data_IF_282234849743
#
_entry.id   IF_282234849743
#
_cell.length_a   1.000
_cell.length_b   1.000
_cell.length_c   1.000
_cell.angle_alpha   90.00
_cell.angle_beta   90.00
_cell.angle_gamma   90.00
#
_symmetry.space_group_name_H-M   'P 1'
#
loop_
_entity.id
_entity.type
_entity.pdbx_description
1 polymer ?
#
# COMPACT_ATOMS: atom_id res chain seq x y z
N UNK A 1 9.83 -23.39 -22.44
CA UNK A 1 9.57 -22.15 -21.45
C UNK A 1 8.44 -21.34 -21.56
N UNK A 2 8.50 -20.57 -22.85
CA UNK A 2 7.46 -19.24 -23.13
C UNK A 2 6.07 -20.07 -22.76
N UNK A 3 5.93 -20.73 -22.96
CA UNK A 3 4.21 -21.42 -22.37
C UNK A 3 4.08 -21.85 -20.41
N UNK A 4 5.28 -21.89 -20.38
CA UNK A 4 4.95 -21.72 -18.37
C UNK A 4 4.65 -19.89 -18.04
N UNK A 5 5.24 -18.95 -18.99
CA UNK A 5 4.68 -17.95 -18.60
C UNK A 5 3.46 -17.22 -18.57
N UNK A 6 2.72 -17.81 -20.13
CA UNK A 6 1.85 -17.16 -20.17
C UNK A 6 0.42 -17.83 -19.43
N UNK A 7 1.11 -19.53 -18.95
CA UNK A 7 0.31 -19.87 -17.60
C UNK A 7 0.42 -19.19 -16.64
N UNK A 8 1.32 -18.64 -16.16
CA UNK A 8 1.67 -17.70 -14.83
C UNK A 8 0.64 -16.70 -15.41
N UNK A 9 1.03 -15.93 -16.40
CA UNK A 9 0.26 -14.85 -16.73
C UNK A 9 -1.37 -15.04 -16.71
N UNK A 10 -1.79 -15.94 -17.04
CA UNK A 10 -3.41 -16.29 -17.21
C UNK A 10 -3.67 -16.83 -15.95
N UNK A 11 -3.05 -17.53 -14.84
CA UNK A 11 -3.45 -18.15 -13.72
C UNK A 11 -3.19 -16.75 -12.89
N UNK A 12 -2.41 -16.07 -12.99
CA UNK A 12 -2.47 -14.60 -12.13
C UNK A 12 -3.66 -13.85 -12.07
N UNK A 13 -4.02 -14.02 -13.75
CA UNK A 13 -5.65 -13.32 -13.96
C UNK A 13 -6.79 -13.92 -13.71
N UNK A 14 -6.80 -15.14 -13.63
CA UNK A 14 -7.80 -16.49 -13.18
C UNK A 14 -8.10 -16.43 -11.70
N UNK A 15 -6.66 -16.07 -11.19
CA UNK A 15 -6.58 -15.82 -9.47
C UNK A 15 -7.17 -14.70 -9.04
N UNK A 16 -7.29 -13.56 -9.94
CA UNK A 16 -7.36 -12.61 -9.87
C UNK A 16 -8.98 -12.44 -9.35
N UNK A 17 -9.64 -13.31 -10.15
CA UNK A 17 -11.53 -13.66 -10.37
C UNK A 17 -12.09 -14.17 -8.91
N UNK A 18 -10.97 -14.90 -8.39
CA UNK A 18 -10.93 -15.40 -7.10
C UNK A 18 -10.59 -15.19 -5.61
N UNK A 19 -9.49 -14.20 -5.76
CA UNK A 19 -8.61 -13.41 -4.67
C UNK A 19 -9.49 -12.35 -4.99
N UNK A 20 -10.67 -12.03 -3.80
CA UNK A 20 -11.03 -10.85 -3.26
C UNK A 20 -9.80 -10.04 -3.01
N UNK A 21 -9.37 -8.89 -4.05
CA UNK A 21 -8.64 -7.95 -3.83
C UNK A 21 -7.81 -7.78 -2.33
N UNK A 22 -6.44 -8.73 -2.74
CA UNK A 22 -5.72 -8.21 -1.07
C UNK A 22 -5.90 -6.79 -1.29
N UNK A 23 -6.90 -6.43 -0.24
CA UNK A 23 -6.56 -4.79 0.45
C UNK A 23 -5.60 -4.59 0.73
N UNK A 24 -4.25 -4.16 0.00
CA UNK A 24 -3.40 -3.88 0.33
C UNK A 24 -3.57 -2.07 0.92
N UNK A 25 -3.81 -2.95 2.31
CA UNK A 25 -4.25 -1.49 3.28
C UNK A 25 -2.90 -1.01 3.20
N UNK A 26 -2.79 0.60 3.25
CA UNK A 26 -1.74 1.78 3.20
C UNK A 26 -0.69 0.81 4.12
N UNK A 27 0.55 0.67 3.07
CA UNK A 27 1.67 0.98 3.77
C UNK A 27 1.32 2.31 4.79
N UNK A 28 1.33 2.02 5.92
CA UNK A 28 1.27 2.75 6.66
C UNK A 28 2.53 3.99 6.31
N UNK A 29 2.01 5.29 5.93
CA UNK A 29 2.93 6.08 5.02
C UNK A 29 4.17 6.09 5.77
N UNK A 30 5.12 6.10 4.94
CA UNK A 30 6.30 5.69 5.57
C UNK A 30 6.73 6.19 6.77
N UNK A 31 5.81 5.70 7.57
CA UNK A 31 5.66 6.62 9.08
C UNK A 31 6.09 7.85 9.00
N UNK A 32 5.70 9.11 8.38
CA UNK A 32 6.13 10.47 9.03
C UNK A 32 6.97 10.07 10.22
N UNK A 33 8.21 9.45 9.96
CA UNK A 33 8.59 8.66 10.84
C UNK A 33 8.98 9.93 11.69
N UNK A 34 8.46 10.40 12.83
CA UNK A 34 8.67 11.42 13.50
C UNK A 34 10.70 11.62 13.77
N UNK A 35 11.38 11.27 12.45
CA UNK A 35 12.79 11.11 12.06
C UNK A 35 13.09 12.18 12.18
N UNK A 36 12.45 13.45 12.27
CA UNK A 36 13.11 14.52 12.85
C UNK A 36 12.93 15.11 13.73
N UNK A 37 11.78 14.59 14.55
CA UNK A 37 11.45 14.83 15.60
C UNK A 37 12.20 14.05 16.88
N UNK A 38 12.34 12.49 16.47
CA UNK A 38 12.85 12.06 17.58
C UNK A 38 14.09 12.25 18.20
N UNK A 39 15.01 13.55 17.71
CA UNK A 39 15.96 13.55 18.28
C UNK A 39 16.15 14.29 19.41
N UNK A 40 14.80 15.12 20.09
CA UNK A 40 14.50 16.33 21.01
C UNK A 40 13.35 15.79 21.95
N UNK A 41 13.31 14.65 21.89
CA UNK A 41 12.13 14.41 23.27
C UNK A 41 12.94 13.60 24.29
N UNK A 42 13.56 13.72 25.17
CA UNK A 42 13.87 12.52 26.38
C UNK A 42 13.18 11.96 27.15
N UNK A 43 11.98 11.82 26.56
CA UNK A 43 11.08 10.79 27.04
C UNK A 43 10.18 9.71 26.08
N UNK A 44 11.17 8.37 25.91
CA UNK A 44 10.52 7.65 24.83
C UNK A 44 9.28 7.43 25.58
N UNK A 45 8.09 7.11 25.64
CA UNK A 45 6.94 6.50 26.04
C UNK A 45 7.32 4.93 25.59
N UNK A 46 7.15 3.70 26.06
CA UNK A 46 7.65 2.58 26.07
C UNK A 46 6.23 1.70 26.00
N UNK A 47 5.21 2.46 26.63
CA UNK A 47 3.35 2.10 26.01
C UNK A 47 3.44 1.91 24.68
N UNK A 48 3.22 0.32 23.99
CA UNK A 48 2.88 0.57 22.71
C UNK A 48 1.17 0.98 22.62
N UNK A 49 1.27 1.66 20.70
CA UNK A 49 0.48 1.84 20.37
C UNK A 49 -0.21 0.75 20.03
N UNK A 50 -1.78 0.75 20.63
CA UNK A 50 -2.69 -0.61 20.34
C UNK A 50 -3.73 0.40 19.39
N UNK A 51 -3.97 -0.29 18.22
CA UNK A 51 -5.29 -0.05 17.45
C UNK A 51 -6.14 -0.94 16.80
N UNK A 52 -7.45 -0.74 16.81
CA UNK A 52 -8.24 -1.69 15.65
C UNK A 52 -8.61 -0.77 14.69
N UNK A 53 -8.70 -0.93 13.16
CA UNK A 53 -8.74 -0.78 12.01
C UNK A 53 -10.15 -1.13 11.66
N UNK A 54 -11.20 -1.08 11.53
CA UNK A 54 -12.44 -1.64 10.96
C UNK A 54 -12.97 -1.06 9.90
N UNK A 55 -13.82 -2.05 9.03
CA UNK A 55 -14.22 -1.38 7.84
C UNK A 55 -15.46 -2.64 7.55
N UNK A 56 -16.19 -1.63 7.17
CA UNK A 56 -17.78 -2.20 6.66
C UNK A 56 -19.12 -1.17 5.70
N UNK A 57 -18.89 -1.90 5.01
CA UNK A 57 -20.24 -1.09 4.07
C UNK A 57 -21.26 -2.23 3.13
N UNK A 58 -21.97 -1.30 2.17
CA UNK A 58 -23.09 -1.88 1.16
C UNK A 58 -21.65 -1.51 -0.43
N UNK A 59 -21.58 -2.88 -0.43
CA UNK A 59 -20.66 -2.72 -1.87
C UNK A 59 -21.99 -3.35 -3.44
N UNK A 60 -22.11 -2.35 -4.38
CA UNK A 60 -22.93 -3.14 -5.62
C UNK A 60 -22.21 -3.20 -6.59
N UNK A 61 -21.87 -4.24 -7.42
CA UNK A 61 -21.12 -4.65 -8.53
C UNK A 61 -22.34 -4.28 -9.69
N UNK A 62 -21.81 -3.28 -10.66
CA UNK A 62 -23.06 -3.52 -11.40
C UNK A 62 -23.55 -4.43 -12.74
N UNK A 63 -22.45 -4.95 -12.90
CA UNK A 63 -21.95 -5.99 -13.93
C UNK A 63 -22.58 -7.28 -13.79
N UNK A 64 -22.41 -7.95 -12.47
CA UNK A 64 -23.69 -9.06 -11.82
C UNK A 64 -25.02 -8.55 -11.24
N UNK A 65 -24.94 -7.46 -11.07
CA UNK A 65 -26.26 -6.92 -10.32
C UNK A 65 -26.41 -6.98 -8.89
N UNK A 66 -25.73 -7.73 -8.21
CA UNK A 66 -25.12 -8.33 -6.62
C UNK A 66 -24.99 -7.30 -5.86
N UNK A 67 -25.93 -6.57 -4.68
CA UNK A 67 -25.71 -5.87 -3.89
C UNK A 67 -25.66 -6.43 -2.91
N UNK A 68 -24.69 -6.26 -1.95
CA UNK A 68 -24.56 -6.80 -0.43
C UNK A 68 -23.65 -6.36 0.85
N UNK A 69 -24.23 -6.00 1.63
CA UNK A 69 -23.68 -5.52 3.06
C UNK A 69 -22.14 -6.88 3.40
N UNK A 70 -20.87 -6.00 3.68
CA UNK A 70 -19.89 -6.32 3.86
C UNK A 70 -19.04 -6.04 5.09
N UNK A 71 -18.16 -6.72 5.58
CA UNK A 71 -17.66 -6.85 6.61
C UNK A 71 -15.32 -6.58 5.92
N UNK A 72 -15.48 -5.61 5.57
CA UNK A 72 -14.28 -5.20 4.49
C UNK A 72 -13.37 -5.53 5.28
N UNK A 73 -12.93 -5.43 6.48
CA UNK A 73 -11.83 -5.32 7.35
C UNK A 73 -11.81 -5.19 8.54
N UNK A 74 -10.87 -6.06 9.26
CA UNK A 74 -10.40 -5.78 10.60
C UNK A 74 -9.02 -5.83 10.72
N UNK A 75 -8.45 -5.08 11.44
CA UNK A 75 -7.06 -5.27 11.82
C UNK A 75 -6.44 -4.79 12.67
N UNK A 76 -5.30 -5.45 13.28
CA UNK A 76 -4.95 -5.11 14.84
C UNK A 76 -3.42 -4.46 14.30
N UNK A 77 -3.46 -3.46 14.35
CA UNK A 77 -1.85 -2.59 14.76
C UNK A 77 -1.27 -2.66 16.11
N UNK A 78 0.23 -2.47 15.95
CA UNK A 78 0.71 -2.42 17.42
C UNK A 78 2.23 -2.23 17.22
N UNK A 79 2.46 -0.82 17.47
CA UNK A 79 3.26 0.42 17.03
C UNK A 79 4.49 0.33 18.37
N UNK A 80 5.42 0.39 18.72
CA UNK A 80 6.07 1.14 19.76
C UNK A 80 7.82 0.88 19.32
N UNK A 81 8.49 1.32 21.12
CA UNK A 81 9.50 1.27 21.15
C UNK A 81 10.36 -0.07 22.22
N UNK A 82 11.44 -0.35 21.87
CA UNK A 82 12.02 -0.95 22.74
C UNK A 82 13.25 -0.56 23.59
N UNK A 83 14.10 0.50 22.94
CA UNK A 83 14.70 1.23 23.27
C UNK A 83 14.58 3.12 22.43
N UNK A 84 15.32 3.75 23.28
CA UNK A 84 15.07 5.00 22.16
C UNK A 84 15.57 4.78 20.61
N UNK A 85 16.21 3.88 20.40
CA UNK A 85 16.81 3.30 18.85
C UNK A 85 16.23 2.74 18.57
N UNK A 86 15.56 1.81 19.16
CA UNK A 86 14.52 0.37 18.62
C UNK A 86 13.47 0.55 18.34
N UNK A 87 12.78 0.71 17.50
CA UNK A 87 11.08 0.56 17.03
C UNK A 87 10.49 -0.65 16.51
N UNK A 88 9.21 -0.96 17.05
CA UNK A 88 8.86 -2.24 15.69
C UNK A 88 7.31 -1.59 15.77
N UNK A 89 7.08 -2.45 14.69
CA UNK A 89 5.75 -2.09 13.83
C UNK A 89 5.52 -3.44 13.60
N UNK A 90 3.66 -3.75 13.68
CA UNK A 90 2.70 -4.68 13.26
C UNK A 90 1.59 -4.64 12.74
N UNK A 91 1.18 -5.10 12.21
CA UNK A 91 0.11 -4.76 11.46
C UNK A 91 -0.97 -6.32 11.17
N UNK A 92 -1.81 -6.56 11.33
CA UNK A 92 -2.05 -8.06 10.95
C UNK A 92 -3.97 -8.07 10.67
N UNK A 93 -4.12 -8.81 9.73
CA UNK A 93 -5.40 -9.11 9.27
C UNK A 93 -6.41 -10.09 10.16
N UNK A 94 -6.83 -9.47 10.98
CA UNK A 94 -8.01 -10.78 12.24
C UNK A 94 -8.55 -11.76 11.05
N UNK A 95 -9.18 -11.28 10.41
CA UNK A 95 -10.58 -11.93 8.99
C UNK A 95 -9.82 -12.70 8.61
N UNK A 96 -8.59 -12.80 8.21
CA UNK A 96 -7.96 -13.53 6.98
C UNK A 96 -7.45 -14.69 7.47
N UNK A 97 -7.53 -14.70 9.00
CA UNK A 97 -6.19 -15.79 9.42
C UNK A 97 -7.65 -16.99 10.18
N UNK A 98 -8.42 -16.75 10.23
CA UNK A 98 -9.64 -17.24 11.18
C UNK A 98 -10.08 -18.74 9.89
N UNK A 99 -9.81 -18.38 8.63
CA UNK A 99 -10.61 -19.10 7.96
C UNK A 99 -10.13 -19.83 6.43
N UNK A 100 -8.29 -20.15 6.58
CA UNK A 100 -8.17 -19.82 5.39
C UNK A 100 -6.64 -20.39 5.07
N UNK A 101 -5.78 -20.38 6.29
CA UNK A 101 -4.31 -20.41 5.95
C UNK A 101 -3.73 -20.89 7.44
N UNK A 102 -3.17 -21.99 6.76
CA UNK A 102 -2.05 -23.17 8.41
C UNK A 102 -0.71 -22.12 8.38
N UNK A 103 -0.58 -21.08 7.87
CA UNK A 103 0.25 -20.51 8.34
C UNK A 103 -0.04 -19.03 9.06
N UNK A 104 0.49 -19.00 10.06
CA UNK A 104 0.13 -17.80 10.76
C UNK A 104 0.54 -16.24 10.46
N UNK A 105 1.14 -16.13 9.54
CA UNK A 105 1.88 -14.85 8.96
C UNK A 105 1.20 -14.45 7.64
N UNK A 106 0.20 -15.56 6.95
CA UNK A 106 -0.13 -14.40 5.90
C UNK A 106 -0.86 -13.77 6.15
N UNK A 107 -1.59 -13.43 7.32
CA UNK A 107 -2.63 -12.36 7.72
C UNK A 107 -1.86 -11.30 8.21
N UNK A 108 -0.43 -11.31 8.05
CA UNK A 108 0.33 -9.99 8.39
C UNK A 108 0.63 -9.50 7.44
N UNK A 109 0.82 -7.90 7.62
CA UNK A 109 0.89 -7.28 6.22
C UNK A 109 2.38 -6.75 6.79
N UNK A 110 2.94 -6.32 7.71
CA UNK A 110 4.12 -5.83 8.34
C UNK A 110 4.27 -6.84 9.89
N UNK A 111 5.37 -6.92 10.32
CA UNK A 111 6.16 -7.45 11.47
C UNK A 111 7.77 -6.92 11.11
N UNK A 112 8.03 -5.76 11.62
CA UNK A 112 8.88 -5.47 11.73
C UNK A 112 9.94 -4.52 12.97
N UNK A 113 11.65 -4.67 12.71
CA UNK A 113 11.99 -4.31 13.35
C UNK A 113 13.09 -3.51 13.29
N UNK A 114 12.91 -2.53 13.74
CA UNK A 114 13.96 -1.10 13.15
C UNK A 114 14.67 -0.48 13.99
N UNK A 115 15.92 -0.27 13.65
CA UNK A 115 17.30 0.17 14.15
C UNK A 115 17.57 1.45 14.00
N UNK A 116 17.87 2.29 14.59
CA UNK A 116 17.76 3.88 14.19
C UNK A 116 19.10 4.42 14.97
N UNK A 117 20.17 4.52 13.87
CA UNK A 117 21.63 5.26 14.21
C UNK A 117 22.34 6.64 13.49
N UNK A 118 22.37 7.64 14.31
CA UNK A 118 22.27 9.42 13.34
C UNK A 118 21.31 9.45 12.31
N UNK A 119 21.61 9.11 11.41
CA UNK A 119 20.77 9.69 9.54
C UNK A 119 21.25 8.51 9.07
N UNK A 120 20.99 6.75 9.35
CA UNK A 120 20.67 5.60 9.05
C UNK A 120 19.48 5.09 9.89
N UNK A 121 19.30 3.88 9.27
CA UNK A 121 18.15 3.41 9.49
C UNK A 121 18.25 1.99 9.07
N UNK A 122 17.91 1.06 9.82
CA UNK A 122 18.14 -0.89 9.47
C UNK A 122 16.52 -1.51 10.22
N UNK A 123 16.12 -2.08 8.92
CA UNK A 123 14.53 -2.64 9.14
C UNK A 123 14.79 -4.27 8.79
N UNK A 124 14.70 -5.04 9.88
CA UNK A 124 14.62 -6.38 9.27
C UNK A 124 12.94 -7.23 9.52
N UNK A 125 12.38 -7.65 9.00
CA UNK A 125 11.31 -8.62 9.20
C UNK A 125 10.68 -8.44 7.68
N UNK A 126 9.08 -8.56 8.13
CA UNK A 126 8.61 -8.54 6.96
C UNK A 126 7.42 -7.09 6.75
N UNK A 127 7.45 -6.71 5.30
CA UNK A 127 7.64 -5.20 5.13
C UNK A 127 6.74 -4.99 3.54
N UNK A 128 6.82 -4.04 3.29
CA UNK A 128 6.35 -3.75 1.94
C UNK A 128 7.59 -3.61 0.87
N UNK A 129 7.04 -4.04 0.15
CA UNK A 129 8.46 -3.70 -0.96
C UNK A 129 8.64 -1.84 -1.51
N UNK A 130 10.01 -1.85 -1.84
CA UNK A 130 9.67 -0.17 -1.65
C UNK A 130 9.42 -0.07 -3.31
N UNK A 131 8.27 0.98 -3.87
CA UNK A 131 7.54 0.57 -5.00
C UNK A 131 7.09 1.96 -5.15
N UNK A 132 8.39 3.19 -5.66
CA UNK A 132 8.39 4.20 -5.41
C UNK A 132 6.65 5.13 -6.26
N UNK A 133 5.65 4.76 -5.62
CA UNK A 133 4.47 4.79 -6.31
C UNK A 133 3.32 5.53 -5.02
N UNK A 134 2.81 6.55 -4.98
CA UNK A 134 1.71 6.99 -4.04
C UNK A 134 0.07 6.02 -4.04
N UNK A 135 0.14 5.74 -5.04
CA UNK A 135 -0.91 4.33 -5.09
C UNK A 135 -0.50 3.29 -3.95
N UNK A 136 0.79 3.09 -3.76
CA UNK A 136 1.04 1.99 -2.41
C UNK A 136 1.17 2.85 -1.45
N UNK A 137 1.34 3.70 -1.73
CA UNK A 137 1.73 4.88 -0.48
C UNK A 137 0.07 5.04 0.36
N UNK A 138 -0.60 5.16 -0.38
CA UNK A 138 -1.82 5.87 0.34
C UNK A 138 -3.23 4.81 0.05
N UNK A 139 -3.08 3.64 0.48
CA UNK A 139 -4.16 2.67 0.58
C UNK A 139 -5.03 2.74 1.22
N UNK A 140 -5.93 3.65 0.61
CA UNK A 140 -7.26 4.02 0.79
C UNK A 140 -8.53 4.46 0.37
N UNK A 141 -9.41 4.78 0.78
CA UNK A 141 -10.82 4.62 -0.31
C UNK A 141 -10.90 4.28 -1.52
N UNK A 142 -9.44 4.40 -2.61
CA UNK A 142 -9.44 4.20 -3.87
C UNK A 142 -9.13 2.82 -4.14
N UNK A 143 -8.14 2.30 -2.74
CA UNK A 143 -8.00 0.90 -3.07
C UNK A 143 -8.76 0.28 -2.74
N UNK A 144 -9.62 0.21 -1.84
CA UNK A 144 -10.80 -0.23 -1.31
C UNK A 144 -11.94 -0.03 -2.55
N UNK A 145 -12.19 0.40 -2.96
CA UNK A 145 -13.63 0.52 -4.53
C UNK A 145 -12.86 0.06 -5.10
N UNK A 146 -11.89 -0.47 -5.55
CA UNK A 146 -11.34 -0.94 -6.49
C UNK A 146 -10.85 -0.32 -8.52
N UNK A 147 -10.20 1.03 -7.26
CA UNK A 147 -9.86 2.10 -8.60
C UNK A 147 -7.99 1.50 -8.29
N UNK A 148 -7.82 0.53 -8.38
CA UNK A 148 -6.12 0.05 -8.51
C UNK A 148 -5.94 -0.32 -9.69
N UNK A 149 -4.76 0.00 -10.41
CA UNK A 149 -4.06 -0.74 -11.50
C UNK A 149 -4.21 -2.13 -11.27
N UNK A 150 -3.53 -2.90 -12.28
CA UNK A 150 -3.37 -4.32 -12.40
C UNK A 150 -2.49 -4.35 -11.84
N UNK A 151 -0.72 -3.64 -12.50
CA UNK A 151 0.34 -3.55 -11.61
C UNK A 151 0.00 -3.55 -9.81
N UNK A 152 -0.33 -2.18 -9.53
CA UNK A 152 -0.73 -2.99 -8.16
C UNK A 152 -2.00 -4.34 -7.48
N UNK A 153 -2.55 -4.59 -8.32
CA UNK A 153 -3.19 -5.80 -7.41
C UNK A 153 -2.58 -6.86 -7.71
N UNK A 154 -1.85 -7.15 -9.02
CA UNK A 154 -0.99 -8.49 -9.26
C UNK A 154 0.30 -8.65 -8.26
N UNK A 155 0.77 -7.54 -7.70
CA UNK A 155 1.84 -7.38 -6.86
C UNK A 155 1.72 -7.49 -5.48
N UNK A 156 1.96 -9.04 -4.80
CA UNK A 156 2.44 -9.33 -3.23
C UNK A 156 3.28 -8.20 -2.69
N UNK A 157 2.94 -7.31 -2.33
CA UNK A 157 4.08 -6.53 -1.71
C UNK A 157 4.67 -6.55 -0.44
N UNK A 158 4.21 -7.34 0.59
CA UNK A 158 4.25 -7.57 1.72
C UNK A 158 5.39 -9.15 1.80
N UNK A 159 6.72 -8.76 2.15
CA UNK A 159 7.41 -9.72 1.97
C UNK A 159 8.56 -9.34 2.46
N UNK A 160 9.11 -10.71 3.21
CA UNK A 160 10.13 -11.00 4.29
C UNK A 160 11.59 -10.58 3.86
N UNK A 161 12.79 -9.26 4.49
CA UNK A 161 13.77 -9.11 4.39
C UNK A 161 14.42 -8.05 5.02
N UNK A 162 15.47 -6.85 4.39
CA UNK A 162 15.94 -6.44 5.46
C UNK A 162 15.85 -5.25 4.63
N UNK A 163 15.75 -3.86 5.10
CA UNK A 163 16.06 -2.33 4.49
C UNK A 163 16.89 -1.47 5.66
N UNK A 164 17.45 -0.77 4.71
CA UNK A 164 18.23 0.36 5.19
C UNK A 164 17.85 1.64 4.43
N UNK A 165 17.67 2.42 5.41
CA UNK A 165 17.87 4.23 5.21
C UNK A 165 18.57 4.57 5.08
N UNK A 166 19.02 5.96 4.85
CA UNK A 166 19.91 6.71 4.73
C UNK A 166 18.96 8.25 4.54
N UNK A 167 19.09 9.35 5.28
CA UNK A 167 18.64 10.37 5.67
C UNK A 167 19.40 11.23 5.68
N UNK A 168 19.93 11.71 4.19
CA UNK A 168 20.96 13.00 4.12
C UNK A 168 20.77 14.51 4.95
N UNK A 169 19.50 14.90 4.28
CA UNK A 169 18.83 16.05 4.70
C UNK A 169 17.24 15.86 4.94
N UNK A 170 16.92 16.98 6.03
CA UNK A 170 15.22 17.28 6.16
C UNK A 170 14.75 17.02 4.46
N UNK A 171 13.64 16.26 5.03
CA UNK A 171 12.88 15.60 3.67
C UNK A 171 13.48 15.27 2.58
N UNK A 172 14.85 14.24 2.78
CA UNK A 172 15.17 13.36 2.10
C UNK A 172 15.42 12.35 2.81
N UNK A 173 15.22 10.79 1.46
CA UNK A 173 15.17 9.38 1.94
C UNK A 173 16.55 9.05 0.75
N UNK A 174 16.72 8.14 1.20
CA UNK A 174 17.83 7.05 0.00
C UNK A 174 17.80 5.73 0.79
N UNK A 175 16.97 5.04 0.05
CA UNK A 175 16.12 3.17 0.63
C UNK A 175 16.75 2.41 0.16
N UNK A 176 16.92 1.80 0.44
CA UNK A 176 17.61 0.24 -0.29
C UNK A 176 16.92 -1.01 0.90
N UNK A 177 16.48 -2.21 -0.49
CA UNK A 177 16.06 -3.43 0.45
C UNK A 177 16.54 -4.63 -0.76
N UNK A 178 16.53 -5.63 0.19
CA UNK A 178 16.69 -6.97 -0.23
C UNK A 178 15.13 -7.85 0.33
N UNK A 179 14.28 -8.63 -0.33
CA UNK A 179 13.44 -9.14 0.17
C UNK A 179 13.57 -10.41 -0.69
N UNK A 180 12.68 -11.58 -0.26
CA UNK A 180 12.13 -12.35 -1.04
C UNK A 180 11.62 -11.86 -2.11
N UNK A 181 11.55 -12.46 -3.35
CA UNK A 181 10.65 -12.11 -4.72
C UNK A 181 9.40 -12.01 -4.56
N UNK A 182 8.60 -10.94 -4.94
CA UNK A 182 7.33 -10.79 -4.83
C UNK A 182 6.24 -11.84 -5.76
N UNK A 183 7.07 -12.11 -6.81
CA UNK A 183 7.07 -13.37 -8.20
C UNK A 183 7.46 -14.99 -7.86
N UNK A 184 8.10 -15.38 -6.51
CA UNK A 184 8.45 -16.62 -6.09
C UNK A 184 7.12 -17.38 -5.50
N UNK A 185 5.65 -16.58 -5.08
CA UNK A 185 4.50 -17.22 -4.19
C UNK A 185 4.92 -17.90 -3.63
N UNK A 186 6.09 -17.57 -2.68
CA UNK A 186 6.26 -17.95 -0.98
C UNK A 186 8.34 -18.21 -0.43
N UNK A 187 8.94 -18.71 -0.09
CA UNK A 187 10.13 -19.13 0.74
C UNK A 187 10.47 -19.81 -0.35
N UNK A 188 10.82 -18.97 -1.20
CA UNK A 188 11.92 -19.44 -2.57
C UNK A 188 13.44 -18.98 -2.78
N UNK A 189 13.98 -19.16 -3.34
CA UNK A 189 15.91 -19.04 -3.23
C UNK A 189 15.89 -17.91 -4.41
N UNK A 190 14.55 -17.04 -4.49
CA UNK A 190 14.59 -15.67 -5.44
C UNK A 190 14.32 -14.54 -4.19
N UNK A 191 15.34 -13.22 -5.16
CA UNK A 191 15.53 -11.96 -4.31
C UNK A 191 15.15 -11.01 -5.08
N UNK A 192 14.74 -10.10 -4.28
CA UNK A 192 14.21 -8.91 -5.10
C UNK A 192 14.93 -7.61 -3.97
N UNK A 193 15.20 -6.89 -5.06
CA UNK A 193 16.36 -5.26 -4.72
C UNK A 193 15.79 -4.65 -4.95
N UNK A 194 15.49 -3.28 -4.04
CA UNK A 194 14.69 -2.48 -4.24
C UNK A 194 16.12 -1.02 -3.95
N UNK A 195 15.52 0.05 -4.87
CA UNK A 195 16.80 0.99 -4.43
C UNK A 195 15.44 2.34 -4.80
N UNK A 196 15.02 3.27 -3.58
CA UNK A 196 14.36 3.92 -3.78
C UNK A 196 14.97 5.55 -3.19
N UNK A 197 14.77 6.64 -3.93
CA UNK A 197 14.42 7.76 -3.18
C UNK A 197 13.08 8.75 -2.95
N UNK A 198 13.23 9.16 -1.70
CA UNK A 198 11.39 10.20 -1.34
C UNK A 198 12.68 11.63 -1.25
N UNK A 199 11.67 12.53 -1.70
CA UNK A 199 12.17 13.79 -1.31
C UNK A 199 10.66 14.31 -1.13
N UNK A 200 10.72 15.09 0.12
CA UNK A 200 9.48 16.07 0.55
C UNK A 200 9.84 17.65 0.41
N UNK A 201 9.29 18.61 -0.14
CA UNK A 201 9.62 20.09 0.14
C UNK A 201 7.81 20.22 -0.01
N UNK A 202 7.94 21.77 0.31
CA UNK A 202 6.22 22.77 1.05
C UNK A 202 5.22 22.03 -0.18
N UNK A 203 5.52 22.26 -1.48
CA UNK A 203 4.43 21.54 -2.25
C UNK A 203 4.88 20.72 -2.93
N UNK A 204 5.42 19.85 -2.73
CA UNK A 204 6.09 18.83 -3.81
C UNK A 204 6.80 17.41 -3.08
N UNK A 205 6.44 16.33 -3.35
CA UNK A 205 6.80 15.46 -2.76
C UNK A 205 6.98 14.31 -4.07
N UNK A 206 8.14 13.70 -3.93
CA UNK A 206 8.80 12.51 -4.68
C UNK A 206 8.80 11.23 -4.10
N UNK A 207 8.46 9.95 -5.02
CA UNK A 207 8.31 8.80 -4.34
C UNK A 207 9.25 7.74 -5.60
N UNK A 208 10.31 8.07 -5.67
CA UNK A 208 10.93 7.14 -7.02
C UNK A 208 11.75 5.89 -6.83
N UNK A 209 11.75 4.64 -7.16
CA UNK A 209 12.03 3.51 -7.10
C UNK A 209 12.65 2.66 -8.43
N UNK A 210 13.60 1.98 -8.38
CA UNK A 210 14.42 0.82 -9.53
C UNK A 210 14.08 -0.03 -8.30
N UNK A 211 13.77 -1.46 -9.03
CA UNK A 211 13.43 -2.54 -8.57
C UNK A 211 13.92 -3.78 -9.42
N UNK A 212 14.56 -4.94 -9.11
CA UNK A 212 15.09 -5.89 -9.15
C UNK A 212 14.53 -7.19 -8.96
N UNK A 213 13.38 -7.94 -9.25
CA UNK A 213 12.75 -9.21 -9.08
C UNK A 213 12.93 -9.85 -9.74
N UNK A 214 13.37 -11.23 -9.18
CA UNK A 214 13.79 -12.47 -9.30
C UNK A 214 12.55 -13.44 -9.68
N UNK A 215 12.56 -13.80 -11.15
CA UNK A 215 11.57 -14.75 -11.38
C UNK A 215 12.12 -16.06 -11.62
N UNK A 216 13.42 -16.22 -11.89
CA UNK A 216 13.82 -17.55 -12.03
C UNK A 216 15.20 -17.23 -11.80
N UNK A 217 16.20 -18.33 -11.40
CA UNK A 217 17.28 -17.95 -11.53
C UNK A 217 18.44 -17.37 -11.88
N UNK A 218 18.92 -16.11 -11.40
CA UNK A 218 19.64 -15.43 -12.67
C UNK A 218 18.98 -14.68 -13.53
N UNK A 219 17.35 -14.39 -13.16
CA UNK A 219 16.88 -13.92 -14.02
C UNK A 219 15.92 -13.10 -13.66
N UNK A 220 15.59 -11.47 -13.74
CA UNK A 220 15.02 -10.53 -13.37
C UNK A 220 14.16 -9.82 -14.10
N UNK A 221 12.88 -9.46 -14.12
CA UNK A 221 12.11 -8.78 -14.01
C UNK A 221 12.29 -7.16 -13.22
N UNK A 222 12.54 -6.36 -13.84
CA UNK A 222 12.53 -5.00 -13.72
C UNK A 222 11.99 -3.74 -13.68
N UNK A 223 11.79 -3.03 -12.61
CA UNK A 223 10.79 -1.92 -12.31
C UNK A 223 11.07 -0.85 -12.30
N UNK A 224 10.72 0.50 -12.76
CA UNK A 224 10.69 1.85 -12.35
C UNK A 224 9.88 2.29 -12.39
N UNK A 225 9.03 3.03 -11.37
CA UNK A 225 8.52 3.79 -10.45
C UNK A 225 8.43 5.23 -10.34
N UNK A 226 7.64 5.78 -10.36
CA UNK A 226 7.66 7.52 -10.81
C UNK A 226 6.66 8.09 -10.05
N UNK A 227 6.77 8.24 -8.97
CA UNK A 227 5.96 8.57 -7.92
C UNK A 227 5.65 10.16 -7.70
N UNK A 228 4.66 11.24 -8.18
CA UNK A 228 5.41 12.64 -7.95
C UNK A 228 3.64 12.61 -7.19
N UNK A 229 4.17 14.28 -6.34
CA UNK A 229 2.62 14.33 -5.23
C UNK A 229 2.67 16.08 -5.18
N UNK A 230 1.76 16.97 -5.78
CA UNK A 230 1.56 18.35 -5.83
C UNK A 230 0.73 18.75 -4.69
N UNK A 231 0.83 18.98 -3.91
CA UNK A 231 0.27 20.31 -2.71
C UNK A 231 -0.02 22.26 -3.44
N UNK A 232 -1.45 21.87 -3.38
CA UNK A 232 -1.70 23.45 -4.07
C UNK A 232 -2.98 24.00 -3.14
N UNK A 233 -2.24 23.97 -1.50
CA UNK A 233 -3.41 24.66 -0.72
C UNK A 233 -3.84 23.32 -0.21
N UNK A 234 -5.30 23.59 -0.32
CA UNK A 234 -6.17 22.32 -0.17
C UNK A 234 -6.49 20.84 -0.92
N UNK A 235 -5.82 21.23 -2.47
CA UNK A 235 -5.82 20.38 -3.70
C UNK A 235 -4.56 19.43 -3.71
N UNK A 236 -4.81 18.50 -3.97
CA UNK A 236 -3.33 17.35 -3.94
C UNK A 236 -3.66 16.55 -5.17
N UNK A 237 -2.65 17.03 -6.37
CA UNK A 237 -2.52 15.83 -7.13
C UNK A 237 -1.21 15.16 -7.42
N UNK A 238 -1.56 13.77 -7.15
CA UNK A 238 -1.21 12.42 -7.58
C UNK A 238 -0.71 12.38 -9.11
N UNK A 239 0.71 12.17 -9.22
CA UNK A 239 0.71 12.17 -10.96
C UNK A 239 1.55 10.71 -10.65
N UNK A 240 2.01 9.86 -11.43
CA UNK A 240 2.57 8.49 -11.58
C UNK A 240 2.38 7.68 -13.01
N UNK A 241 3.80 7.25 -13.09
CA UNK A 241 4.44 6.26 -13.97
C UNK A 241 5.22 5.26 -13.74
N UNK A 242 4.77 3.71 -13.86
CA UNK A 242 5.18 2.77 -13.28
C UNK A 242 5.37 2.05 -14.43
N UNK A 243 6.24 1.52 -14.61
CA UNK A 243 7.07 0.42 -15.67
C UNK A 243 7.86 -0.57 -15.47
N UNK A 244 7.12 -2.08 -16.10
CA UNK A 244 8.22 -3.29 -15.86
C UNK A 244 8.80 -3.68 -16.88
N UNK A 245 9.67 -4.81 -17.08
CA UNK A 245 10.12 -5.71 -17.99
C UNK A 245 10.93 -6.04 -17.72
N UNK A 246 11.13 -7.63 -18.74
CA UNK A 246 11.84 -8.71 -18.62
C UNK A 246 13.13 -8.38 -19.94
N UNK A 247 12.66 -7.99 -21.15
CA UNK A 247 13.32 -8.69 -22.15
C UNK A 247 13.45 -7.09 -23.18
N UNK A 248 12.58 -6.19 -23.20
CA UNK A 248 12.40 -5.41 -23.96
C UNK A 248 12.26 -3.53 -23.44
N UNK A 249 11.82 -2.86 -24.01
CA UNK A 249 11.74 -1.04 -24.26
C UNK A 249 10.40 -1.15 -22.66
N UNK A 250 11.01 -1.51 -21.75
CA UNK A 250 10.54 -1.66 -20.46
C UNK A 250 9.45 0.13 -20.29
N UNK A 251 10.11 1.36 -21.12
CA UNK A 251 8.32 2.08 -20.55
C UNK A 251 7.69 2.26 -21.46
N UNK A 252 7.37 1.56 -22.53
CA UNK A 252 6.54 1.82 -23.66
C UNK A 252 5.80 0.98 -23.94
N UNK A 253 6.22 -0.55 -23.71
CA UNK A 253 5.76 -2.24 -23.60
C UNK A 253 4.64 -2.76 -22.35
N UNK A 254 5.02 -2.35 -21.44
CA UNK A 254 4.25 -2.59 -20.02
C UNK A 254 4.62 -1.10 -18.98
N UNK A 255 3.58 -1.09 -19.09
CA UNK A 255 3.23 0.94 -17.84
C UNK A 255 2.01 0.90 -17.34
N UNK A 256 2.15 1.80 -16.15
CA UNK A 256 0.75 2.48 -15.74
C UNK A 256 1.16 3.84 -16.22
N UNK A 257 0.00 4.84 -16.10
CA UNK A 257 -0.13 6.18 -16.22
C UNK A 257 -1.33 6.62 -15.22
N UNK A 258 -1.27 7.16 -14.18
CA UNK A 258 -2.04 7.58 -12.82
C UNK A 258 -2.06 8.70 -12.88
N UNK A 259 -3.29 9.38 -12.78
CA UNK A 259 -3.71 10.68 -12.16
C UNK A 259 -4.50 10.89 -11.34
N UNK A 260 -4.52 11.29 -9.99
CA UNK A 260 -5.01 11.29 -8.56
C UNK A 260 -5.52 12.89 -8.29
N UNK A 261 -6.19 13.58 -8.52
CA UNK A 261 -6.74 14.50 -8.08
C UNK A 261 -7.33 14.24 -6.77
N UNK A 262 -7.18 15.06 -5.60
CA UNK A 262 -8.03 15.23 -4.15
C UNK A 262 -8.19 16.69 -3.95
N UNK A 263 -9.39 17.03 -3.41
CA UNK A 263 -9.72 18.33 -2.44
C UNK A 263 -9.36 17.71 -1.12
N UNK A 264 -9.49 18.26 0.29
CA UNK A 264 -9.59 18.08 1.71
C UNK A 264 -10.04 19.44 1.98
N UNK A 265 -11.40 19.47 2.89
CA UNK A 265 -11.67 20.31 3.57
C UNK A 265 -11.60 19.59 5.05
N UNK A 266 -11.96 20.60 6.00
CA UNK A 266 -12.34 20.36 7.57
C UNK A 266 -12.93 19.31 8.11
N UNK A 267 -13.70 19.19 6.93
CA UNK A 267 -14.86 17.86 7.34
C UNK A 267 -15.14 16.55 6.63
N UNK A 268 -14.12 16.71 5.52
CA UNK A 268 -14.09 16.14 4.56
C UNK A 268 -13.14 15.70 3.55
N UNK A 269 -13.36 14.72 2.29
CA UNK A 269 -12.39 14.92 1.04
C UNK A 269 -12.97 13.86 0.08
N UNK A 270 -12.94 14.46 -1.03
CA UNK A 270 -13.26 14.57 -2.65
C UNK A 270 -12.02 14.01 -3.46
N UNK A 271 -12.35 12.97 -4.07
CA UNK A 271 -10.92 12.54 -5.05
C UNK A 271 -11.85 11.76 -6.16
N UNK A 272 -10.47 11.84 -7.42
CA UNK A 272 -10.79 11.17 -8.46
C UNK A 272 -9.82 10.46 -9.27
N UNK A 273 -9.91 9.72 -9.36
CA UNK A 273 -8.65 8.78 -10.07
C UNK A 273 -8.83 8.19 -11.26
N UNK A 274 -7.76 8.21 -12.53
CA UNK A 274 -7.87 7.83 -13.39
C UNK A 274 -6.60 7.27 -13.85
N UNK A 275 -5.96 5.99 -14.64
CA UNK A 275 -5.03 5.11 -15.18
C UNK A 275 -5.65 4.41 -16.10
N UNK A 276 -4.51 4.55 -16.92
CA UNK A 276 -3.95 4.06 -17.83
C UNK A 276 -2.91 2.82 -17.98
N UNK A 277 -3.31 1.88 -18.09
CA UNK A 277 -2.28 0.50 -18.63
C UNK A 277 -2.14 0.12 -19.95
N UNK A 278 -0.94 -0.82 -20.16
CA UNK A 278 -0.48 -1.43 -21.19
C UNK A 278 0.34 -2.03 -21.02
N UNK A 279 0.34 -3.26 -20.85
CA UNK A 279 0.80 -4.97 -20.50
C UNK A 279 1.31 -5.86 -21.90
N UNK A 280 2.72 -5.95 -21.82
CA UNK A 280 3.02 -6.55 -22.79
C UNK A 280 3.77 -7.84 -22.48
N UNK A 281 3.21 -8.95 -21.80
CA UNK A 281 3.10 -10.26 -21.83
C UNK A 281 3.72 -10.89 -23.44
N UNK A 282 4.94 -11.85 -23.18
CA UNK A 282 5.28 -12.76 -24.48
C UNK A 282 3.86 -13.57 -24.83
N UNK A 283 3.67 -13.29 -25.97
CA UNK A 283 2.15 -13.58 -26.57
C UNK A 283 0.66 -13.26 -26.15
N UNK A 284 0.71 -11.92 -25.66
CA UNK A 284 -0.41 -11.30 -24.40
C UNK A 284 -0.24 -9.89 -24.77
N UNK A 285 -1.17 -8.90 -25.08
CA UNK A 285 -0.87 -7.49 -25.14
C UNK A 285 -2.61 -7.26 -24.97
N UNK A 286 -2.24 -6.46 -23.32
CA UNK A 286 -3.82 -5.79 -22.85
C UNK A 286 -3.20 -4.59 -22.45
N UNK A 287 -4.53 -3.75 -22.71
CA UNK A 287 -5.05 -2.64 -22.19
C UNK A 287 -5.83 -2.44 -21.07
N UNK A 288 -5.93 -1.95 -20.07
CA UNK A 288 -6.46 -1.74 -19.22
C UNK A 288 -7.05 0.30 -18.98
N UNK A 289 -8.02 0.59 -18.38
CA UNK A 289 -8.67 2.03 -18.18
C UNK A 289 -9.04 1.36 -16.82
N UNK A 290 -8.75 2.30 -15.83
CA UNK A 290 -9.61 2.45 -14.68
C UNK A 290 -9.77 3.78 -14.29
N UNK A 291 -11.29 4.41 -13.74
CA UNK A 291 -11.41 5.43 -13.16
C UNK A 291 -12.36 5.37 -12.17
N UNK A 292 -12.01 6.67 -11.07
CA UNK A 292 -12.87 6.53 -10.10
C UNK A 292 -13.01 7.81 -9.49
N UNK A 293 -14.13 7.78 -8.84
CA UNK A 293 -14.80 9.28 -7.54
C UNK A 293 -14.67 8.57 -6.16
N UNK A 294 -14.61 9.27 -5.44
CA UNK A 294 -14.76 8.92 -4.31
C UNK A 294 -14.71 10.29 -2.92
N UNK A 295 -15.99 10.32 -1.99
CA UNK A 295 -15.81 11.55 -1.12
C UNK A 295 -16.10 10.44 -0.20
N UNK A 296 -15.52 11.50 1.24
CA UNK A 296 -15.40 10.90 2.47
C UNK A 296 -15.97 12.21 3.18
N UNK A 297 -16.04 11.50 4.64
CA UNK A 297 -17.07 12.47 5.53
C UNK A 297 -16.89 12.27 7.09
N UNK A 298 -15.77 12.97 7.75
CA UNK A 298 -15.37 12.84 8.79
C UNK A 298 -16.17 13.42 9.79
N UNK A 299 -17.14 12.91 10.69
CA UNK A 299 -18.13 13.28 11.30
C UNK A 299 -17.15 14.11 12.62
N UNK A 300 -15.93 13.31 13.25
CA UNK A 300 -15.42 13.77 14.32
C UNK A 300 -14.47 14.93 13.04
N UNK A 301 -14.54 15.80 13.22
CA UNK A 301 -13.73 17.21 12.89
C UNK A 301 -12.28 17.11 13.50
N UNK A 302 -11.86 16.92 14.48
CA UNK A 302 -10.90 16.71 15.30
C UNK A 302 -9.96 15.73 14.83
N UNK A 303 -10.72 14.79 14.60
CA UNK A 303 -9.70 13.10 14.27
C UNK A 303 -10.91 12.54 13.46
N UNK A 304 -9.79 11.81 12.24
CA UNK A 304 -10.37 11.34 11.45
C UNK A 304 -10.57 9.29 11.58
N UNK A 305 -10.96 9.51 12.63
CA UNK A 305 -11.15 8.32 13.32
C UNK A 305 -12.11 7.80 13.07
N UNK A 306 -12.99 8.08 12.71
CA UNK A 306 -14.96 7.61 11.75
C UNK A 306 -14.44 8.47 10.54
N UNK A 307 -14.71 7.62 9.74
CA UNK A 307 -15.11 8.30 8.19
C UNK A 307 -16.48 7.48 7.66
N UNK A 308 -17.11 8.21 7.03
CA UNK A 308 -18.32 7.89 6.25
C UNK A 308 -17.79 8.24 5.16
N UNK A 309 -17.96 7.11 4.10
CA UNK A 309 -17.74 7.31 2.53
C UNK A 309 -18.45 6.36 1.73
N UNK A 310 -18.69 7.26 0.56
CA UNK A 310 -19.09 6.67 -0.92
C UNK A 310 -18.13 7.05 -2.00
N UNK A 311 -18.21 5.90 -2.89
CA UNK A 311 -17.37 5.74 -3.68
C UNK A 311 -17.86 4.79 -5.17
N UNK A 312 -17.60 5.48 -6.29
CA UNK A 312 -17.42 4.59 -7.83
C UNK A 312 -16.35 4.63 -8.28
N UNK A 313 -16.21 3.15 -8.79
CA UNK A 313 -15.16 3.23 -9.73
C UNK A 313 -15.68 1.91 -11.01
N UNK A 314 -14.60 2.16 -12.20
CA UNK A 314 -14.55 1.17 -13.18
C UNK A 314 -13.34 0.85 -13.66
N UNK A 315 -13.43 -0.16 -13.45
CA UNK A 315 -11.79 -0.95 -14.07
C UNK A 315 -11.92 -2.60 -15.13
N UNK A 316 -11.60 -2.21 -16.26
CA UNK A 316 -11.60 -3.08 -17.55
C UNK A 316 -11.55 -4.23 -17.25
N UNK A 317 -10.44 -4.05 -16.53
CA UNK A 317 -9.46 -5.39 -16.10
C UNK A 317 -10.06 -6.59 -14.88
N UNK A 318 -10.60 -5.33 -14.04
CA UNK A 318 -11.20 -6.31 -12.33
C UNK A 318 -12.96 -6.61 -12.91
N UNK A 319 -13.80 -5.79 -13.33
CA UNK A 319 -15.11 -6.01 -13.37
C UNK A 319 -15.35 -6.00 -14.65
N UNK A 320 -15.13 -5.61 -15.96
CA UNK A 320 -15.67 -5.46 -17.11
C UNK A 320 -17.08 -4.44 -16.77
N UNK A 321 -16.99 -3.27 -15.58
CA UNK A 321 -18.18 -2.63 -15.23
C UNK A 321 -17.61 -2.07 -14.00
N UNK A 322 -19.31 -1.33 -13.37
CA UNK A 322 -19.20 -0.43 -12.93
C UNK A 322 -19.38 -0.70 -11.61
N UNK A 323 -18.58 -0.45 -10.17
CA UNK A 323 -18.93 -1.09 -8.67
C UNK A 323 -19.14 0.26 -8.23
N UNK A 324 -19.75 0.49 -6.96
CA UNK A 324 -20.40 1.35 -6.03
C UNK A 324 -20.09 0.70 -4.81
N UNK A 325 -19.49 1.93 -3.61
CA UNK A 325 -19.52 1.33 -2.68
C UNK A 325 -19.49 2.48 -1.31
N UNK A 326 -20.28 1.91 -0.30
CA UNK A 326 -20.55 3.38 0.59
C UNK A 326 -20.63 2.37 2.22
N UNK A 327 -19.68 3.09 2.43
CA UNK A 327 -19.34 2.87 3.72
C UNK A 327 -18.68 3.29 4.96
N UNK A 328 -18.16 2.50 6.25
CA UNK A 328 -17.74 3.40 7.03
C UNK A 328 -16.26 2.63 7.41
N UNK A 329 -15.30 3.34 7.85
CA UNK A 329 -14.17 3.09 8.68
C UNK A 329 -14.30 4.02 9.77
N UNK A 330 -13.77 2.72 10.55
CA UNK A 330 -13.37 3.61 12.20
C UNK A 330 -12.10 2.54 13.00
N UNK A 331 -11.29 3.70 13.46
CA UNK A 331 -10.30 3.42 14.05
C UNK A 331 -10.83 3.52 15.64
N UNK A 332 -10.51 2.10 16.66
CA UNK A 332 -10.45 2.37 17.96
C UNK A 332 -9.23 1.91 18.66
N UNK A 333 -8.49 3.09 19.23
CA UNK A 333 -7.01 3.41 19.90
C UNK A 333 -7.58 2.82 21.07
N UNK A 334 -6.79 1.57 21.27
CA UNK A 334 -6.85 0.60 22.75
C UNK A 334 -6.35 1.07 23.64
N UNK A 335 -4.65 1.58 22.98
CA UNK A 335 -3.76 2.45 24.72
C UNK A 335 -4.76 3.65 25.09
N UNK A 336 -5.38 4.43 23.95
CA UNK A 336 -6.14 5.53 24.97
C UNK A 336 -7.02 5.21 25.73
N UNK A 337 -8.07 4.28 25.33
CA UNK A 337 -9.27 3.83 25.90
C UNK A 337 -8.59 2.88 27.53
N UNK A 338 -7.63 2.23 27.35
CA UNK A 338 -6.74 1.63 28.65
C UNK A 338 -6.31 2.51 29.65
N UNK A 339 -5.69 3.61 29.08
CA UNK A 339 -5.07 4.92 29.60
C UNK A 339 -6.32 5.38 30.66
N UNK A 340 -7.28 5.82 29.92
CA UNK A 340 -8.33 6.44 30.01
C UNK A 340 -9.74 5.98 31.27
N UNK A 341 -9.16 4.56 30.96
CA UNK A 341 -9.78 3.57 32.12
C UNK A 341 -9.19 3.19 33.43
N UNK A 342 -7.64 3.15 32.95
CA UNK A 342 -6.61 3.36 34.58
C UNK A 342 -6.35 5.10 35.46
N UNK A 343 -6.94 5.55 34.45
CA UNK A 343 -6.96 7.10 34.97
C UNK A 343 -8.26 7.24 36.11
N UNK A 344 -9.37 6.98 36.26
CA UNK A 344 -10.19 6.62 36.76
C UNK A 344 -10.48 5.58 37.86
N UNK A 345 -9.30 5.10 37.77
CA UNK A 345 -9.38 3.51 39.09
C UNK A 345 -8.26 4.42 40.35
#
# INVERSE_FOLDING_TARGET
MRKLFVFLGVAFMAIGSVVSAQEVDSMAPLQKSSWGDAKTSDTVEYIPDISLDMRGGFGQDFSGMDGRFNGDGLYLNIDGYISPNFSYSFNHRIASTLYTDNSGFNGTNWLTLTYEIGDFSITAGKDGIFLGSFEYDAADLDSYCEMNSIFYKNFDCWQWGISGGWYPADGQSILAQITNSPLSGGFGNLYAYALAWRGEWDCYESYWSANLWQYDKGRFEKSLNLGNRFYLGDFTVDLEYMTRGIDANMFTDDFTVMVKPAYEWEWGRAFAKFGLEKTLLPDYEASNTFVGAGAEFFPLKENKDIRLHAAWSYNEACFGGHYLNLGVKWNLNLTNALKQLLSKL
#
